data_IF_960419349029
#
_entry.id   IF_960419349029
#
_cell.length_a   1.000
_cell.length_b   1.000
_cell.length_c   1.000
_cell.angle_alpha   90.00
_cell.angle_beta   90.00
_cell.angle_gamma   90.00
#
_symmetry.space_group_name_H-M   'P 1'
#
loop_
_entity.id
_entity.type
_entity.pdbx_description
1 polymer ?
#
# COMPACT_ATOMS: atom_id res chain seq x y z
N UNK A 1 9.87 27.85 35.63
CA UNK A 1 10.67 26.21 35.19
C UNK A 1 9.98 25.11 35.18
N UNK A 2 8.68 24.97 36.84
CA UNK A 2 8.00 24.06 36.79
C UNK A 2 6.92 24.24 35.51
N UNK A 3 6.78 25.35 35.39
CA UNK A 3 5.15 25.71 34.75
C UNK A 3 5.55 25.38 33.26
N UNK A 4 6.85 25.48 33.02
CA UNK A 4 7.16 25.68 31.58
C UNK A 4 7.47 23.84 31.23
N UNK A 5 7.72 23.24 32.18
CA UNK A 5 7.84 21.80 32.28
C UNK A 5 6.35 20.93 32.22
N UNK A 6 5.11 21.49 32.97
CA UNK A 6 3.92 21.03 32.93
C UNK A 6 3.55 21.65 31.56
N UNK A 7 3.88 22.74 30.95
CA UNK A 7 3.34 22.92 29.53
C UNK A 7 4.22 22.28 28.37
N UNK A 8 4.96 21.79 28.32
CA UNK A 8 5.54 20.79 27.53
C UNK A 8 5.07 19.51 27.76
N UNK A 9 5.22 18.68 29.00
CA UNK A 9 4.07 17.18 29.17
C UNK A 9 2.94 17.72 28.39
N UNK A 10 2.44 18.19 28.96
CA UNK A 10 1.30 18.46 28.15
C UNK A 10 0.55 18.48 26.53
N UNK A 11 2.09 19.19 25.97
CA UNK A 11 1.58 19.33 24.94
C UNK A 11 2.51 18.14 23.91
N UNK A 12 3.09 17.65 24.35
CA UNK A 12 3.50 16.18 24.28
C UNK A 12 2.71 15.31 24.41
N UNK A 13 1.39 14.99 25.53
CA UNK A 13 0.46 14.01 25.28
C UNK A 13 -0.21 14.33 24.66
N UNK A 14 -0.79 15.77 24.00
CA UNK A 14 -1.77 16.02 23.29
C UNK A 14 -1.37 16.12 22.04
N UNK A 15 -0.38 16.20 21.38
CA UNK A 15 0.29 15.01 20.16
C UNK A 15 0.22 13.62 20.21
N UNK A 16 0.26 12.81 20.96
CA UNK A 16 0.12 11.33 20.76
C UNK A 16 -1.49 11.03 20.71
N UNK A 17 -1.89 11.83 21.31
CA UNK A 17 -3.38 11.45 21.17
C UNK A 17 -4.11 12.12 19.46
N UNK A 18 -3.50 13.07 18.95
CA UNK A 18 -3.82 13.56 17.42
C UNK A 18 -3.74 12.40 16.42
N UNK A 19 -2.49 11.09 16.73
CA UNK A 19 -2.13 10.35 15.97
C UNK A 19 -3.57 9.17 15.88
N UNK A 20 -3.91 9.34 14.68
CA UNK A 20 -5.41 8.19 15.15
C UNK A 20 -4.85 6.76 14.20
N UNK A 21 -5.82 5.84 14.74
CA UNK A 21 -5.72 4.39 13.81
C UNK A 21 -6.43 4.60 13.05
N UNK A 22 -6.07 3.82 11.74
CA UNK A 22 -7.28 4.25 10.86
C UNK A 22 -6.73 2.26 10.47
N UNK A 23 -7.79 1.92 9.12
CA UNK A 23 -7.65 0.65 8.79
C UNK A 23 -8.49 0.43 7.73
N UNK A 24 -8.15 -0.11 6.56
CA UNK A 24 -9.00 -0.54 5.38
C UNK A 24 -8.87 -2.18 5.42
N UNK A 25 -9.34 -2.24 4.41
CA UNK A 25 -9.88 -3.52 3.66
C UNK A 25 -10.34 -3.52 2.56
N UNK A 26 -10.01 -4.39 1.69
CA UNK A 26 -10.17 -4.72 0.16
C UNK A 26 -10.29 -6.18 -0.23
N UNK A 27 -10.98 -6.39 -0.90
CA UNK A 27 -11.45 -7.75 -2.09
C UNK A 27 -11.85 -7.88 -3.03
N UNK A 28 -11.91 -8.40 -3.87
CA UNK A 28 -12.19 -9.08 -5.38
C UNK A 28 -11.88 -10.00 -5.95
N UNK A 29 -11.68 -10.43 -7.56
CA UNK A 29 -11.53 -11.42 -8.50
C UNK A 29 -11.14 -10.75 -9.60
N UNK A 30 -9.99 -11.34 -9.65
CA UNK A 30 -8.96 -11.31 -11.27
C UNK A 30 -9.46 -12.47 -12.11
N UNK A 31 -9.69 -12.18 -13.23
CA UNK A 31 -9.87 -13.18 -14.34
C UNK A 31 -9.45 -12.32 -15.78
N UNK A 32 -8.54 -13.50 -16.47
CA UNK A 32 -7.33 -13.39 -17.60
C UNK A 32 -8.67 -14.44 -18.59
N UNK A 33 -9.32 -13.67 -19.79
CA UNK A 33 -10.18 -14.19 -20.32
C UNK A 33 -11.91 -14.38 -19.49
N UNK A 34 -11.61 -15.76 -20.26
CA UNK A 34 -12.93 -17.05 -19.62
C UNK A 34 -11.83 -17.64 -18.12
N UNK A 35 -10.59 -17.21 -17.93
CA UNK A 35 -10.25 -18.21 -16.67
C UNK A 35 -9.59 -16.90 -15.19
N UNK A 36 -10.10 -17.77 -14.24
CA UNK A 36 -9.47 -17.24 -12.98
C UNK A 36 -8.10 -16.60 -13.19
N UNK A 37 -7.67 -15.88 -12.66
CA UNK A 37 -6.34 -15.73 -12.96
C UNK A 37 -5.61 -15.65 -10.97
N UNK A 38 -5.21 -16.54 -11.18
CA UNK A 38 -4.63 -17.74 -9.84
C UNK A 38 -3.50 -17.06 -9.39
N UNK A 39 -2.89 -16.93 -8.33
CA UNK A 39 -1.75 -16.80 -7.77
C UNK A 39 -0.83 -15.57 -8.32
N UNK A 40 -1.86 -14.34 -8.54
CA UNK A 40 -1.36 -12.90 -8.65
C UNK A 40 -0.98 -12.31 -7.61
N UNK A 41 0.02 -11.48 -7.51
CA UNK A 41 0.90 -10.93 -6.59
C UNK A 41 -0.15 -9.77 -6.22
N UNK A 42 -0.76 -9.38 -4.93
CA UNK A 42 -1.77 -8.18 -4.71
C UNK A 42 -0.63 -7.35 -3.57
N UNK A 43 -1.08 -6.27 -3.41
CA UNK A 43 -0.76 -5.31 -2.52
C UNK A 43 -1.17 -4.51 -2.15
N UNK A 44 -1.52 -4.37 -1.03
CA UNK A 44 -2.41 -2.90 -0.20
C UNK A 44 -0.97 -2.10 0.18
N UNK A 45 -1.21 -0.90 -0.20
CA UNK A 45 -0.29 0.12 0.45
C UNK A 45 -1.08 1.50 0.71
N UNK A 46 0.10 2.06 1.89
CA UNK A 46 -0.35 3.31 1.99
C UNK A 46 0.78 4.32 1.11
N UNK A 47 0.22 5.09 0.60
CA UNK A 47 1.03 5.80 -0.42
C UNK A 47 0.73 7.58 -0.53
N UNK A 48 1.26 8.49 0.42
CA UNK A 48 0.99 9.52 1.28
C UNK A 48 1.56 10.32 -0.27
N UNK A 49 0.96 11.48 -0.12
CA UNK A 49 2.12 12.74 -0.63
C UNK A 49 2.41 13.72 0.17
N UNK A 50 2.35 13.10 1.59
CA UNK A 50 3.06 14.00 2.89
C UNK A 50 4.41 13.61 3.13
N UNK A 51 5.02 13.69 4.14
CA UNK A 51 6.13 13.96 4.97
C UNK A 51 6.36 12.57 5.19
N UNK A 52 5.27 11.59 5.50
CA UNK A 52 5.45 9.90 5.50
C UNK A 52 5.96 8.73 4.54
N UNK A 53 6.46 8.01 4.95
CA UNK A 53 6.71 7.44 4.34
C UNK A 53 5.67 6.12 3.87
N UNK A 54 6.37 5.88 2.38
CA UNK A 54 5.31 4.61 1.94
C UNK A 54 4.98 3.45 2.71
N UNK A 55 3.99 3.09 2.87
CA UNK A 55 3.78 1.73 3.74
C UNK A 55 3.54 0.81 3.12
N UNK A 56 3.86 -0.75 3.45
CA UNK A 56 3.50 -1.54 3.15
C UNK A 56 2.02 -2.36 3.50
N UNK A 57 0.73 -2.21 3.83
CA UNK A 57 -0.13 -2.11 4.57
C UNK A 57 -0.52 -3.94 4.63
N UNK A 58 -0.50 -4.70 3.77
CA UNK A 58 -0.69 -6.38 3.62
C UNK A 58 -0.29 -6.50 2.25
N UNK A 59 -0.25 -7.59 1.78
CA UNK A 59 0.27 -8.33 0.59
C UNK A 59 -0.63 -10.10 0.52
N UNK A 60 -0.76 -10.33 -0.34
CA UNK A 60 -1.02 -11.71 -0.57
C UNK A 60 -0.84 -12.03 -2.21
N UNK A 61 -1.88 -13.09 -2.55
CA UNK A 61 -1.93 -13.89 -3.77
C UNK A 61 -3.45 -13.85 -3.76
N UNK A 62 -3.78 -14.17 -5.47
CA UNK A 62 -4.92 -14.10 -6.16
C UNK A 62 -4.91 -15.79 -5.41
N UNK A 63 -6.13 -16.38 -5.11
CA UNK A 63 -6.18 -18.02 -5.09
C UNK A 63 -7.01 -18.35 -6.31
N UNK A 64 -7.02 -19.83 -5.94
CA UNK A 64 -7.55 -20.86 -7.56
C UNK A 64 -8.73 -20.39 -8.21
N UNK A 65 -9.41 -19.04 -7.80
CA UNK A 65 -10.84 -19.17 -7.86
C UNK A 65 -10.41 -17.34 -8.34
N UNK A 66 -9.23 -16.92 -8.47
CA UNK A 66 -8.56 -16.01 -9.35
C UNK A 66 -9.31 -14.64 -7.63
N UNK A 67 -9.45 -14.67 -6.21
CA UNK A 67 -9.94 -13.96 -5.65
C UNK A 67 -8.78 -14.05 -4.42
N UNK A 68 -9.38 -12.92 -3.41
CA UNK A 68 -8.42 -12.25 -2.73
C UNK A 68 -9.15 -11.38 -1.73
N UNK A 69 -8.55 -10.88 -0.07
CA UNK A 69 -8.90 -10.33 0.82
C UNK A 69 -7.74 -10.20 0.90
N UNK A 70 -7.27 -8.57 1.33
CA UNK A 70 -6.32 -7.73 1.85
C UNK A 70 -6.92 -6.89 2.99
N UNK A 71 -6.45 -6.61 4.22
CA UNK A 71 -6.77 -5.77 5.09
C UNK A 71 -5.46 -5.44 5.87
N UNK A 72 -5.68 -4.04 6.23
CA UNK A 72 -4.18 -3.37 7.16
C UNK A 72 -4.83 -1.95 7.64
N UNK A 73 -3.97 -1.80 8.63
CA UNK A 73 -4.03 -0.59 9.73
C UNK A 73 -2.42 0.31 9.97
N UNK A 74 -2.88 1.33 9.68
CA UNK A 74 -1.84 2.32 10.23
C UNK A 74 -2.13 3.47 10.93
N UNK A 75 -1.16 4.06 11.99
CA UNK A 75 -1.19 5.16 12.55
C UNK A 75 -0.84 6.70 12.22
N UNK A 76 -1.68 7.43 11.73
CA UNK A 76 -1.02 8.94 11.11
C UNK A 76 -2.10 9.51 11.61
N UNK A 77 -1.42 10.85 11.65
CA UNK A 77 -2.41 12.02 11.84
C UNK A 77 -2.90 12.50 10.78
N UNK A 78 -2.78 12.33 9.39
CA UNK A 78 -3.85 12.76 8.44
C UNK A 78 -4.68 11.24 8.00
N UNK A 79 -5.47 11.39 7.13
CA UNK A 79 -6.19 9.81 6.37
C UNK A 79 -5.14 9.06 6.18
N UNK A 80 -5.28 8.22 6.15
CA UNK A 80 -4.20 6.97 5.21
C UNK A 80 -5.55 7.10 3.60
N UNK A 81 -3.84 7.43 2.35
CA UNK A 81 -4.00 7.10 1.09
C UNK A 81 -3.96 5.83 0.63
N UNK A 82 -4.78 4.92 0.88
CA UNK A 82 -5.06 3.56 0.32
C UNK A 82 -4.59 3.04 -1.00
N UNK A 83 -3.89 2.71 -1.41
CA UNK A 83 -3.76 1.97 -3.17
C UNK A 83 -3.49 0.18 -2.94
N UNK A 84 -4.40 0.28 -3.44
CA UNK A 84 -4.12 -1.30 -4.33
C UNK A 84 -3.56 -1.43 -5.61
N UNK A 85 -2.20 -2.50 -5.31
CA UNK A 85 -1.40 -2.85 -6.72
C UNK A 85 -1.44 -3.91 -6.84
N UNK A 86 -1.48 -4.67 -8.53
CA UNK A 86 -1.58 -5.51 -8.91
C UNK A 86 -0.52 -5.96 -9.98
N UNK A 87 -0.07 -7.07 -9.96
CA UNK A 87 0.82 -7.58 -10.52
C UNK A 87 0.62 -9.20 -10.97
N UNK A 88 0.62 -9.02 -12.45
CA UNK A 88 0.30 -9.65 -13.04
C UNK A 88 1.40 -10.03 -14.84
N UNK A 89 0.83 -11.34 -15.44
CA UNK A 89 1.00 -11.32 -16.33
C UNK A 89 0.33 -11.81 -17.26
N UNK A 90 -0.90 -11.88 -17.18
CA UNK A 90 -2.11 -11.84 -17.99
C UNK A 90 -2.11 -11.03 -19.47
N UNK A 91 -1.47 -11.81 -20.41
CA UNK A 91 -1.98 -11.71 -22.13
C UNK A 91 -0.54 -10.70 -22.08
N UNK A 92 0.53 -11.18 -21.60
CA UNK A 92 1.70 -10.42 -21.57
C UNK A 92 3.09 -10.68 -22.29
N UNK A 93 2.58 -12.38 -22.55
CA UNK A 93 3.75 -13.16 -23.40
C UNK A 93 5.03 -13.22 -22.53
N UNK A 94 6.43 -13.42 -22.79
CA UNK A 94 7.30 -13.38 -22.31
C UNK A 94 8.00 -12.52 -22.03
N UNK A 95 7.75 -11.49 -21.29
CA UNK A 95 8.22 -9.95 -21.09
C UNK A 95 9.21 -10.41 -19.30
N UNK A 96 10.64 -9.39 -19.33
CA UNK A 96 10.76 -9.24 -17.77
C UNK A 96 10.04 -8.70 -17.28
N UNK A 97 9.86 -9.46 -15.75
CA UNK A 97 8.71 -8.33 -14.37
C UNK A 97 7.32 -8.72 -15.00
N UNK A 98 6.63 -8.30 -14.46
CA UNK A 98 5.21 -8.13 -14.60
C UNK A 98 4.30 -6.55 -15.04
N UNK A 99 3.26 -7.05 -15.15
CA UNK A 99 2.63 -5.75 -15.32
C UNK A 99 1.91 -5.08 -14.35
N UNK A 100 1.70 -4.05 -14.10
CA UNK A 100 1.61 -3.63 -12.41
C UNK A 100 0.06 -2.22 -12.82
N UNK A 101 -0.82 -2.66 -12.37
CA UNK A 101 -2.14 -2.00 -12.32
C UNK A 101 -2.37 -1.60 -10.82
N UNK A 102 -2.88 -0.22 -10.97
CA UNK A 102 -2.97 0.71 -9.11
C UNK A 102 -4.70 1.01 -9.14
N UNK A 103 -5.05 0.61 -8.16
CA UNK A 103 -6.35 1.35 -7.87
C UNK A 103 -6.02 1.98 -6.48
N UNK A 104 -6.97 3.39 -6.64
CA UNK A 104 -7.12 4.13 -5.13
C UNK A 104 -8.16 3.63 -4.63
N UNK A 105 -8.24 3.40 -3.20
CA UNK A 105 -9.40 2.67 -2.36
C UNK A 105 -9.95 4.07 -1.75
N UNK A 106 -11.56 4.25 -2.58
CA UNK A 106 -12.32 5.28 -1.72
C UNK A 106 -12.15 5.72 -0.50
N UNK A 107 -11.60 6.95 -0.08
CA UNK A 107 -11.48 7.32 1.19
C UNK A 107 -12.89 6.94 2.18
N UNK A 108 -13.86 7.00 1.41
CA UNK A 108 -15.11 6.50 2.31
C UNK A 108 -15.18 4.70 2.82
N UNK A 109 -13.86 4.14 2.61
CA UNK A 109 -13.52 2.59 3.21
C UNK A 109 -13.07 2.59 3.99
N UNK A 110 -11.71 3.25 4.57
CA UNK A 110 -11.05 4.13 5.77
C UNK A 110 -12.09 4.24 6.82
N UNK A 111 -11.92 3.32 7.95
CA UNK A 111 -12.17 3.33 9.30
C UNK A 111 -11.46 3.54 10.50
N UNK A 112 -11.77 4.42 10.95
CA UNK A 112 -11.23 4.55 12.52
C UNK A 112 -11.41 3.19 13.74
N UNK A 113 -9.79 3.27 13.96
CA UNK A 113 -9.54 1.54 14.65
C UNK A 113 -8.52 0.71 14.12
N UNK A 114 -7.87 0.11 14.80
CA UNK A 114 -7.47 -1.25 14.18
C UNK A 114 -7.94 -2.45 13.10
N UNK A 115 -9.20 -2.41 13.76
CA UNK A 115 -9.76 -3.22 12.44
C UNK A 115 -11.02 -2.61 11.44
N UNK A 116 -11.00 -2.87 10.38
CA UNK A 116 -11.65 -2.46 8.78
C UNK A 116 -13.08 -2.67 9.83
N UNK A 117 -13.90 -1.60 9.33
CA UNK A 117 -15.66 -1.81 9.96
C UNK A 117 -16.33 -2.07 8.36
N UNK A 118 -16.08 -1.66 7.51
CA UNK A 118 -16.61 -1.87 5.88
C UNK A 118 -14.94 -2.86 4.85
N UNK A 119 -15.56 -3.34 3.80
CA UNK A 119 -14.60 -3.93 3.27
C UNK A 119 -15.07 -3.16 1.76
N UNK A 120 -14.18 -2.31 1.16
CA UNK A 120 -14.29 -1.78 -0.28
C UNK A 120 -13.91 -3.35 -1.44
N UNK A 121 -14.87 -3.70 -2.08
CA UNK A 121 -15.33 -5.04 -2.84
C UNK A 121 -15.10 -3.99 -4.09
N UNK A 122 -13.72 -4.41 -5.08
CA UNK A 122 -13.67 -3.87 -6.30
C UNK A 122 -14.52 -4.90 -7.42
N UNK A 123 -15.11 -6.00 -7.17
CA UNK A 123 -15.72 -6.84 -7.80
C UNK A 123 -15.13 -7.30 -8.42
N UNK A 124 -15.45 -8.00 -9.72
CA UNK A 124 -14.41 -9.06 -10.57
C UNK A 124 -13.84 -7.71 -11.81
N UNK A 125 -12.68 -7.47 -11.92
CA UNK A 125 -11.72 -7.36 -13.52
C UNK A 125 -11.74 -8.51 -14.14
N UNK A 126 -11.74 -8.23 -15.02
CA UNK A 126 -10.64 -9.19 -16.50
C UNK A 126 -9.32 -8.29 -17.21
N UNK A 127 -8.73 -9.04 -16.55
CA UNK A 127 -6.94 -8.38 -16.56
C UNK A 127 -6.57 -8.42 -18.03
N UNK A 128 -7.19 -9.29 -19.42
CA UNK A 128 -6.92 -8.63 -20.38
C UNK A 128 -6.61 -7.38 -20.78
N UNK A 129 -7.85 -6.27 -20.13
CA UNK A 129 -7.69 -4.98 -20.66
C UNK A 129 -6.27 -4.69 -20.44
N UNK A 130 -5.82 -3.50 -20.96
CA UNK A 130 -4.99 -2.46 -20.51
C UNK A 130 -5.85 -1.45 -20.20
N UNK A 131 -5.28 -1.04 -18.58
CA UNK A 131 -6.00 0.13 -17.29
C UNK A 131 -5.06 1.16 -17.94
N UNK A 132 -5.95 2.24 -18.16
CA UNK A 132 -4.85 3.37 -18.04
C UNK A 132 -3.66 3.89 -16.85
N UNK A 133 -2.43 4.69 -17.18
CA UNK A 133 -1.47 4.36 -16.70
C UNK A 133 -1.20 3.22 -15.90
N UNK A 134 -1.32 2.39 -16.48
CA UNK A 134 -0.59 0.63 -16.35
C UNK A 134 0.65 0.96 -16.21
N UNK A 135 1.57 0.01 -15.23
CA UNK A 135 2.63 0.14 -15.21
C UNK A 135 3.82 -1.44 -15.48
N UNK A 136 5.41 -1.13 -15.43
CA UNK A 136 5.69 -2.54 -15.51
C UNK A 136 6.62 -2.41 -14.13
N UNK A 137 6.73 -3.58 -13.26
CA UNK A 137 7.39 -3.65 -12.49
C UNK A 137 8.58 -4.83 -12.74
N UNK A 138 10.03 -4.40 -13.06
CA UNK A 138 10.91 -5.12 -13.68
C UNK A 138 11.43 -6.03 -12.05
N UNK A 139 12.11 -7.06 -12.78
CA UNK A 139 12.48 -7.99 -11.40
C UNK A 139 13.88 -7.33 -12.05
N UNK A 140 14.49 -6.27 -10.94
CA UNK A 140 15.82 -6.08 -11.32
C UNK A 140 16.66 -6.56 -10.08
N UNK A 141 17.76 -7.75 -10.54
CA UNK A 141 18.45 -8.24 -9.14
C UNK A 141 19.24 -7.30 -8.51
N UNK A 142 18.33 -6.88 -7.38
CA UNK A 142 19.10 -5.88 -6.32
C UNK A 142 20.29 -6.17 -6.10
N UNK A 143 21.73 -5.98 -6.44
CA UNK A 143 22.79 -6.09 -5.89
C UNK A 143 22.75 -4.67 -4.71
N UNK A 144 22.50 -5.07 -3.27
CA UNK A 144 22.41 -4.81 -2.81
C UNK A 144 23.62 -3.56 -2.65
N UNK A 145 23.06 -2.21 -2.67
CA UNK A 145 24.06 -1.01 -2.81
C UNK A 145 24.11 -0.54 -1.57
N UNK A 146 24.80 -1.53 -0.60
CA UNK A 146 25.07 -0.58 0.68
C UNK A 146 25.77 0.54 0.53
N UNK A 147 25.27 1.47 0.34
CA UNK A 147 25.84 3.22 0.36
C UNK A 147 26.18 3.37 1.95
N UNK A 148 27.00 2.88 2.27
CA UNK A 148 28.09 3.35 3.46
C UNK A 148 28.18 4.85 3.09
N UNK A 149 27.90 5.76 4.25
CA UNK A 149 28.01 7.29 4.24
C UNK A 149 29.16 7.72 3.96
N UNK A 150 29.04 8.54 2.52
CA UNK A 150 30.04 9.48 1.78
C UNK A 150 29.53 11.00 2.48
N UNK A 151 29.75 11.05 3.84
CA UNK A 151 29.77 11.82 4.52
C UNK A 151 31.08 12.44 5.49
N UNK A 152 31.84 11.79 5.78
CA UNK A 152 33.20 12.04 5.90
C UNK A 152 34.27 12.41 5.80
N UNK A 153 34.51 13.07 4.97
CA UNK A 153 35.49 13.56 4.24
C UNK A 153 35.21 15.04 4.05
N UNK A 154 35.84 15.81 4.21
CA UNK A 154 35.14 17.71 4.03
C UNK A 154 34.75 18.51 4.66
N UNK A 155 34.76 18.56 6.30
CA UNK A 155 35.06 19.77 6.96
C UNK A 155 35.97 20.19 8.11
N UNK A 156 36.57 20.88 8.13
CA UNK A 156 38.02 21.42 8.51
C UNK A 156 37.98 20.72 10.34
#
# INVERSE_FOLDING_TARGET
MKFAVFIFIFSLLGLSLALRQQSVAVKGKFMCGDKPLSNTRVKLWEEDSGPDPDDLLDQGYTDANGEFLLKGDERELTNIDPRLKIYHDCDDGIKPGSRKVVFDIPYSYVTAGKVPKKTFDIGVLNMETVFHKEERELIVSRKRRDIENFNDVFDW
#
